data_IF_320301561626
#
_entry.id   IF_320301561626
#
_cell.length_a   1.000
_cell.length_b   1.000
_cell.length_c   1.000
_cell.angle_alpha   90.00
_cell.angle_beta   90.00
_cell.angle_gamma   90.00
#
_symmetry.space_group_name_H-M   'P 1'
#
loop_
_entity.id
_entity.type
_entity.pdbx_description
1 polymer ?
#
# COMPACT_ATOMS: atom_id res chain seq x y z
N UNK A 1 24.37 -29.39 -31.04
CA UNK A 1 23.75 -29.01 -30.79
C UNK A 1 22.13 -29.16 -29.99
N UNK A 2 21.66 -30.67 -30.43
CA UNK A 2 20.71 -31.17 -29.01
C UNK A 2 21.40 -30.54 -27.29
N UNK A 3 22.43 -30.96 -27.28
CA UNK A 3 22.99 -30.87 -26.05
C UNK A 3 22.90 -29.63 -25.46
N UNK A 4 23.11 -28.82 -26.64
CA UNK A 4 23.49 -27.15 -25.67
C UNK A 4 21.87 -26.23 -25.15
N UNK A 5 21.11 -26.92 -26.14
CA UNK A 5 19.25 -26.64 -26.09
C UNK A 5 18.98 -27.04 -25.16
N UNK A 6 19.29 -28.39 -24.77
CA UNK A 6 18.76 -28.90 -23.29
C UNK A 6 19.45 -28.51 -22.15
N UNK A 7 20.56 -27.89 -22.06
CA UNK A 7 21.13 -27.07 -21.01
C UNK A 7 20.40 -25.89 -20.74
N UNK A 8 20.22 -25.07 -22.00
CA UNK A 8 19.59 -23.71 -22.22
C UNK A 8 18.12 -23.85 -21.65
N UNK A 9 17.14 -25.22 -21.70
CA UNK A 9 15.98 -25.13 -21.37
C UNK A 9 16.05 -25.29 -19.65
N UNK A 10 16.85 -26.21 -19.41
CA UNK A 10 17.24 -26.73 -17.98
C UNK A 10 17.25 -25.08 -17.46
N UNK A 11 18.31 -24.22 -17.88
CA UNK A 11 18.80 -23.28 -17.07
C UNK A 11 17.76 -22.03 -16.83
N UNK A 12 16.72 -22.05 -18.01
CA UNK A 12 14.86 -21.23 -17.85
C UNK A 12 14.40 -21.58 -17.05
N UNK A 13 14.16 -23.15 -17.15
CA UNK A 13 13.15 -23.65 -16.28
C UNK A 13 13.56 -23.39 -14.37
N UNK A 14 14.85 -23.13 -14.24
CA UNK A 14 15.71 -23.47 -12.76
C UNK A 14 15.15 -21.97 -12.35
N UNK A 15 15.29 -21.08 -13.34
CA UNK A 15 15.22 -19.44 -13.40
C UNK A 15 14.13 -19.13 -12.93
N UNK A 16 12.25 -19.66 -14.25
CA UNK A 16 11.35 -19.85 -13.99
C UNK A 16 11.10 -20.24 -12.03
N UNK A 17 11.78 -21.63 -11.65
CA UNK A 17 11.10 -21.48 -10.61
C UNK A 17 11.54 -20.85 -9.46
N UNK A 18 12.87 -20.10 -9.76
CA UNK A 18 13.41 -19.50 -8.81
C UNK A 18 12.71 -18.29 -8.43
N UNK A 19 12.24 -17.57 -9.67
CA UNK A 19 11.39 -16.42 -9.56
C UNK A 19 9.83 -16.60 -8.76
N UNK A 20 9.46 -17.69 -9.07
CA UNK A 20 8.05 -17.96 -8.56
C UNK A 20 8.36 -18.34 -6.87
N UNK A 21 9.67 -19.30 -7.18
CA UNK A 21 9.68 -19.34 -5.31
C UNK A 21 9.81 -18.11 -4.31
N UNK A 22 10.52 -17.27 -4.84
CA UNK A 22 11.15 -15.88 -4.50
C UNK A 22 9.65 -15.17 -4.14
N UNK A 23 9.01 -14.71 -5.33
CA UNK A 23 7.75 -14.50 -5.24
C UNK A 23 6.82 -15.07 -4.26
N UNK A 24 6.52 -16.25 -3.88
CA UNK A 24 5.37 -16.80 -3.29
C UNK A 24 6.27 -16.89 -1.88
N UNK A 25 7.81 -16.51 -1.35
CA UNK A 25 8.13 -16.29 0.08
C UNK A 25 7.82 -14.99 0.33
N UNK A 26 8.05 -14.17 -0.95
CA UNK A 26 7.77 -12.47 -0.84
C UNK A 26 6.39 -12.04 -0.41
N UNK A 27 5.58 -12.88 -0.89
CA UNK A 27 4.01 -12.90 -0.24
C UNK A 27 3.29 -13.32 0.77
N UNK A 28 4.10 -14.72 1.17
CA UNK A 28 3.76 -15.36 2.74
C UNK A 28 4.65 -14.20 3.45
N UNK A 29 5.79 -13.69 3.20
CA UNK A 29 6.45 -12.66 4.13
C UNK A 29 5.41 -11.58 4.63
N UNK A 30 5.49 -10.63 3.67
CA UNK A 30 4.19 -9.56 3.37
C UNK A 30 2.55 -10.30 3.90
N UNK A 31 2.26 -10.99 3.40
CA UNK A 31 0.89 -11.65 4.50
C UNK A 31 0.93 -11.56 5.88
N UNK A 32 2.40 -12.60 6.27
CA UNK A 32 2.80 -12.35 7.99
C UNK A 32 3.20 -11.00 8.35
N UNK A 33 3.47 -10.12 8.12
CA UNK A 33 3.34 -8.65 8.35
C UNK A 33 2.06 -7.89 8.68
N UNK A 34 1.14 -8.43 7.98
CA UNK A 34 0.19 -7.71 7.81
C UNK A 34 -0.80 -8.47 8.61
N UNK A 35 -0.66 -9.09 9.47
CA UNK A 35 -1.41 -10.42 10.49
C UNK A 35 -1.13 -9.77 11.87
N UNK A 36 0.35 -8.91 11.75
CA UNK A 36 0.62 -8.13 13.12
C UNK A 36 0.10 -6.93 13.51
N UNK A 37 -0.40 -6.35 12.01
CA UNK A 37 -1.22 -5.04 12.25
C UNK A 37 -2.81 -5.67 12.63
N UNK A 38 -3.67 -5.57 13.52
CA UNK A 38 -4.69 -6.13 13.70
C UNK A 38 -5.92 -5.00 12.97
N UNK A 39 -5.40 -3.15 13.20
CA UNK A 39 -6.36 -2.68 12.40
C UNK A 39 -5.65 -1.48 11.53
N UNK A 40 -6.63 -1.98 9.96
CA UNK A 40 -5.70 -1.68 8.97
C UNK A 40 -7.19 -0.93 7.98
N UNK A 41 -6.81 0.59 8.01
CA UNK A 41 -7.68 1.46 7.89
C UNK A 41 -7.10 2.08 6.34
N UNK A 42 -7.94 1.53 4.90
CA UNK A 42 -7.51 2.50 3.81
C UNK A 42 -8.28 3.58 3.48
N UNK A 43 -8.06 4.56 3.48
CA UNK A 43 -8.85 5.73 2.94
C UNK A 43 -8.75 6.02 1.41
N UNK A 44 -10.01 6.13 0.61
CA UNK A 44 -9.82 6.27 -0.53
C UNK A 44 -10.96 7.67 -0.51
N UNK A 45 -11.31 7.74 -2.02
CA UNK A 45 -11.64 9.19 -2.77
C UNK A 45 -11.26 9.78 -3.38
N UNK A 46 -11.53 10.72 -3.72
CA UNK A 46 -11.23 12.24 -4.92
C UNK A 46 -10.22 13.00 -4.17
N UNK A 47 -10.75 13.84 -3.13
CA UNK A 47 -10.75 14.74 -2.56
C UNK A 47 -10.52 14.65 -0.88
N UNK A 48 -9.58 15.23 -0.04
CA UNK A 48 -9.72 15.37 1.26
C UNK A 48 -8.81 14.04 2.21
N UNK A 49 -8.16 13.01 1.01
CA UNK A 49 -7.93 12.33 1.63
C UNK A 49 -7.09 11.99 2.45
N UNK A 50 -6.26 13.00 2.79
CA UNK A 50 -5.31 13.00 3.37
C UNK A 50 -5.05 14.21 4.31
N UNK A 51 -6.58 14.87 4.61
CA UNK A 51 -7.19 15.64 5.84
C UNK A 51 -7.83 14.35 6.61
N UNK A 52 -8.96 13.52 6.26
CA UNK A 52 -9.36 12.49 7.04
C UNK A 52 -8.55 11.41 7.62
N UNK A 53 -7.42 11.04 6.87
CA UNK A 53 -6.34 10.25 7.24
C UNK A 53 -5.82 10.74 8.46
N UNK A 54 -5.35 11.95 8.76
CA UNK A 54 -5.11 12.76 9.97
C UNK A 54 -5.58 12.87 10.73
N UNK A 55 -7.34 13.16 10.67
CA UNK A 55 -8.41 13.01 11.56
C UNK A 55 -8.48 11.45 12.51
N UNK A 56 -8.81 10.64 11.12
CA UNK A 56 -8.74 9.00 11.91
C UNK A 56 -7.26 8.84 12.68
N UNK A 57 -6.08 9.18 12.25
CA UNK A 57 -5.14 8.87 12.77
C UNK A 57 -4.80 9.76 14.25
N UNK A 58 -5.33 10.85 14.46
CA UNK A 58 -5.57 11.30 15.69
C UNK A 58 -6.13 11.00 16.55
N UNK A 59 -7.78 10.98 16.24
CA UNK A 59 -8.33 9.65 17.30
C UNK A 59 -8.20 8.60 17.91
N UNK A 60 -7.09 7.45 16.74
CA UNK A 60 -6.80 6.72 17.64
C UNK A 60 -5.47 6.57 17.99
N UNK A 61 -4.80 8.04 18.06
CA UNK A 61 -4.12 8.20 18.56
C UNK A 61 -4.54 8.77 20.13
N UNK A 62 -5.25 9.56 20.13
CA UNK A 62 -5.75 9.96 21.59
C UNK A 62 -6.59 8.55 22.09
N UNK A 63 -6.81 7.71 21.23
CA UNK A 63 -7.56 6.30 22.03
C UNK A 63 -6.33 5.38 21.99
N UNK A 64 -5.34 5.83 22.32
CA UNK A 64 -3.90 5.36 22.89
C UNK A 64 -3.80 4.05 22.06
N UNK A 65 -4.01 3.86 20.40
CA UNK A 65 -3.37 3.23 19.82
C UNK A 65 -1.73 3.44 19.00
N UNK A 66 -0.88 2.30 18.99
CA UNK A 66 0.20 2.41 18.72
C UNK A 66 0.01 2.67 17.19
N UNK A 67 -0.44 4.00 16.47
CA UNK A 67 -0.79 4.29 15.26
C UNK A 67 0.44 4.90 14.45
N UNK A 68 0.45 4.10 12.97
CA UNK A 68 1.17 4.89 11.64
C UNK A 68 0.14 5.40 10.97
N UNK A 69 0.26 6.46 10.56
CA UNK A 69 -0.51 7.22 9.37
C UNK A 69 0.52 7.11 8.14
N UNK A 70 0.01 7.61 7.06
CA UNK A 70 0.68 7.40 5.71
C UNK A 70 -0.44 8.73 4.74
N UNK A 71 -0.24 9.79 4.28
CA UNK A 71 -0.57 10.16 3.87
C UNK A 71 0.14 10.08 1.90
N UNK A 72 -0.58 10.45 1.05
CA UNK A 72 -0.08 10.62 -0.38
C UNK A 72 0.15 11.67 -1.05
N UNK A 73 -0.05 12.30 -2.02
CA UNK A 73 -0.05 13.04 -3.01
C UNK A 73 1.52 13.57 -3.14
N UNK A 74 1.76 15.18 -3.35
CA UNK A 74 3.15 15.31 -3.53
C UNK A 74 3.73 15.60 -2.35
N UNK A 75 3.39 15.93 -1.32
CA UNK A 75 3.73 15.87 0.12
C UNK A 75 3.62 14.50 1.32
N UNK A 76 3.64 13.48 0.86
CA UNK A 76 3.59 12.14 1.23
C UNK A 76 4.06 12.13 2.79
N UNK A 77 3.56 12.06 3.70
CA UNK A 77 4.04 12.04 5.07
C UNK A 77 3.54 11.25 5.82
N UNK A 78 4.55 10.33 6.52
CA UNK A 78 4.06 9.30 7.61
C UNK A 78 4.52 9.83 9.17
N UNK A 79 2.94 9.37 10.01
CA UNK A 79 3.12 9.49 11.11
C UNK A 79 2.92 8.80 12.11
N UNK A 80 3.57 9.00 13.56
CA UNK A 80 4.00 7.84 14.33
C UNK A 80 3.22 8.19 15.57
N UNK A 81 2.66 7.14 16.09
CA UNK A 81 2.08 7.81 17.41
C UNK A 81 3.01 8.53 18.86
N UNK A 82 4.33 8.18 18.81
CA UNK A 82 5.28 8.68 19.73
C UNK A 82 5.74 10.11 19.07
N UNK A 83 5.85 10.57 18.01
CA UNK A 83 5.99 12.06 17.66
C UNK A 83 4.80 12.96 17.69
N UNK A 84 4.85 14.24 17.25
CA UNK A 84 4.00 15.09 16.79
C UNK A 84 4.50 15.60 15.40
N UNK A 85 6.30 15.64 15.01
CA UNK A 85 6.38 15.37 13.92
C UNK A 85 5.57 14.61 12.70
N UNK A 86 5.29 14.88 11.58
CA UNK A 86 5.50 14.20 10.04
C UNK A 86 6.63 14.54 9.60
N UNK A 87 6.98 13.51 8.68
CA UNK A 87 8.14 13.00 8.20
C UNK A 87 7.85 12.43 6.82
N UNK A 88 8.70 13.00 5.86
CA UNK A 88 8.72 13.02 4.76
C UNK A 88 8.66 11.34 4.29
N UNK A 89 8.24 11.04 3.39
CA UNK A 89 8.09 9.58 2.30
C UNK A 89 9.20 9.63 1.82
N UNK A 90 10.66 9.15 2.07
CA UNK A 90 11.40 9.17 1.02
C UNK A 90 11.42 7.85 0.06
N UNK A 91 11.19 8.44 -1.05
CA UNK A 91 10.84 8.00 -2.58
C UNK A 91 12.15 7.27 -2.94
N UNK A 92 11.96 6.84 -3.69
CA UNK A 92 13.10 6.04 -4.87
C UNK A 92 12.67 6.58 -5.88
N UNK A 93 14.24 6.67 -6.40
CA UNK A 93 14.15 8.21 -8.18
C UNK A 93 12.98 7.47 -8.85
N UNK A 94 12.68 6.71 -9.04
CA UNK A 94 11.28 6.06 -9.88
C UNK A 94 10.23 6.44 -9.44
N UNK A 95 9.99 7.95 -8.19
CA UNK A 95 8.65 8.16 -8.44
C UNK A 95 8.03 7.31 -6.90
N UNK A 96 6.93 7.59 -7.10
CA UNK A 96 5.91 7.16 -6.50
C UNK A 96 5.11 5.68 -7.20
N UNK A 97 5.35 4.97 -6.04
CA UNK A 97 4.65 3.12 -6.54
C UNK A 97 3.98 2.81 -5.77
N UNK A 98 3.07 1.78 -6.24
CA UNK A 98 2.55 1.33 -5.09
C UNK A 98 3.31 -0.05 -4.48
N UNK A 99 4.30 -0.41 -4.89
CA UNK A 99 5.10 -1.36 -4.35
C UNK A 99 5.58 -0.75 -2.98
N UNK A 100 5.78 0.68 -2.65
CA UNK A 100 6.59 1.40 -1.52
C UNK A 100 5.52 0.75 -0.59
N UNK A 101 3.78 0.86 -0.79
CA UNK A 101 3.58 -0.09 0.57
C UNK A 101 3.77 -1.08 1.56
N UNK A 102 4.67 -1.73 0.92
CA UNK A 102 5.53 -3.61 1.29
C UNK A 102 6.43 -2.78 1.81
N UNK A 103 7.55 -1.63 1.60
CA UNK A 103 8.29 -1.07 2.90
C UNK A 103 7.43 -0.22 3.83
N UNK A 104 6.18 0.64 3.77
CA UNK A 104 5.73 0.77 5.00
C UNK A 104 5.03 0.06 5.93
N UNK A 105 4.69 -1.48 5.22
CA UNK A 105 4.17 -2.22 6.47
C UNK A 105 4.85 -3.16 7.15
N UNK A 106 6.11 -2.71 6.23
CA UNK A 106 7.68 -3.11 6.99
C UNK A 106 7.84 -2.95 8.26
N UNK A 107 7.97 -1.21 7.76
CA UNK A 107 7.82 -0.05 8.88
C UNK A 107 7.05 -0.16 10.43
N UNK A 108 6.02 0.08 9.81
CA UNK A 108 4.66 -0.69 10.93
C UNK A 108 4.64 -1.73 11.64
N UNK A 109 5.29 -2.73 11.10
CA UNK A 109 5.66 -3.70 12.03
C UNK A 109 6.82 -3.69 13.17
N UNK A 110 8.09 -2.89 12.41
CA UNK A 110 9.44 -2.57 12.85
C UNK A 110 9.30 -1.87 14.12
N UNK A 111 7.94 -0.82 13.60
CA UNK A 111 7.90 0.15 15.34
C UNK A 111 6.73 -0.56 16.13
N UNK A 112 6.17 -1.87 15.94
CA UNK A 112 5.58 -2.18 16.84
C UNK A 112 3.83 -2.16 17.02
N UNK A 113 3.87 -1.24 15.93
CA UNK A 113 2.55 -0.54 15.25
C UNK A 113 1.26 -1.87 15.79
N UNK A 114 0.16 -1.27 15.96
CA UNK A 114 -1.12 -1.86 16.03
C UNK A 114 -2.26 -1.50 15.21
N UNK A 115 -2.47 -0.41 14.62
CA UNK A 115 -2.65 0.67 13.41
C UNK A 115 -1.94 1.00 12.79
N UNK A 116 -2.85 0.72 11.62
CA UNK A 116 -2.25 1.43 10.21
C UNK A 116 -3.53 2.28 9.50
N UNK A 117 -3.04 3.38 9.37
CA UNK A 117 -4.20 4.42 8.31
C UNK A 117 -3.63 4.49 7.23
N UNK A 118 -3.80 4.26 5.99
CA UNK A 118 -3.23 4.39 4.96
C UNK A 118 -3.92 5.05 4.00
N UNK A 119 -3.70 6.03 3.38
CA UNK A 119 -4.20 6.97 2.24
C UNK A 119 -3.78 5.86 0.64
N UNK A 120 -5.14 5.48 -0.19
CA UNK A 120 -4.70 4.80 -0.87
C UNK A 120 -4.14 5.89 -2.71
N UNK A 121 -2.95 5.72 -3.18
CA UNK A 121 -2.26 6.56 -3.79
C UNK A 121 -2.63 5.92 -5.35
N UNK A 122 -3.22 5.17 -5.37
CA UNK A 122 -3.54 4.25 -6.67
C UNK A 122 -4.44 5.22 -7.18
N UNK A 123 -4.75 5.61 -8.59
CA UNK A 123 -5.88 6.36 -9.19
C UNK A 123 -6.40 5.28 -10.02
N UNK A 124 -5.22 4.31 -11.14
CA UNK A 124 -5.93 3.70 -11.61
C UNK A 124 -6.75 2.51 -10.86
N UNK A 125 -7.90 1.82 -11.23
CA UNK A 125 -8.87 1.23 -10.58
C UNK A 125 -7.64 -0.46 -10.26
N UNK A 126 -7.62 -1.01 -11.27
CA UNK A 126 -6.86 -2.11 -10.91
C UNK A 126 -5.56 -1.98 -9.94
N UNK A 127 -4.90 -0.81 -9.68
CA UNK A 127 -4.13 -0.49 -8.68
C UNK A 127 -4.60 -0.27 -7.19
N UNK A 128 -5.89 -0.17 -7.10
CA UNK A 128 -6.69 0.14 -5.98
C UNK A 128 -6.93 -1.21 -5.19
N UNK A 129 -7.32 -1.85 -6.45
CA UNK A 129 -7.61 -3.40 -5.99
C UNK A 129 -6.62 -4.23 -5.64
N UNK A 130 -5.26 -3.88 -6.35
CA UNK A 130 -4.21 -4.57 -5.87
C UNK A 130 -3.54 -3.89 -4.64
N UNK A 131 -3.83 -2.63 -4.34
CA UNK A 131 -3.17 -1.64 -3.36
C UNK A 131 -4.23 -2.27 -1.98
N UNK A 132 -5.55 -2.09 -2.13
CA UNK A 132 -6.66 -3.15 -1.03
C UNK A 132 -6.41 -4.53 -0.84
N UNK A 133 -6.22 -5.55 -1.97
CA UNK A 133 -5.93 -7.26 -1.75
C UNK A 133 -4.94 -7.87 -1.30
N UNK A 134 -3.89 -6.81 -2.28
CA UNK A 134 -2.62 -7.86 -1.82
C UNK A 134 -1.47 -6.91 -1.00
N UNK A 135 -1.50 -5.34 -1.00
CA UNK A 135 -0.50 -4.40 -0.35
C UNK A 135 -1.09 -4.03 1.23
N UNK A 136 -2.54 -3.77 1.41
CA UNK A 136 -3.22 -3.20 2.91
C UNK A 136 -3.86 -4.22 3.52
N UNK A 137 -4.89 -5.31 2.59
CA UNK A 137 -5.32 -6.10 3.23
C UNK A 137 -6.41 -5.63 4.54
N UNK A 138 -7.07 -3.78 3.94
CA UNK A 138 -7.48 -3.23 4.80
C UNK A 138 -8.68 -4.16 5.57
N UNK A 139 -9.27 -4.12 6.65
CA UNK A 139 -10.11 -4.70 7.28
C UNK A 139 -11.57 -3.57 7.69
N UNK A 140 -11.07 -2.05 7.10
CA UNK A 140 -12.07 -0.82 7.28
C UNK A 140 -11.50 0.07 5.57
N UNK A 141 -12.52 0.02 5.45
CA UNK A 141 -12.78 0.75 4.30
C UNK A 141 -13.13 2.19 4.12
N UNK A 142 -12.82 3.59 4.02
CA UNK A 142 -12.98 5.03 4.05
C UNK A 142 -13.27 5.36 2.57
N UNK A 143 -14.40 5.71 2.35
CA UNK A 143 -14.37 6.29 0.79
C UNK A 143 -15.07 7.87 1.64
N UNK A 144 -14.05 9.03 0.98
CA UNK A 144 -14.43 10.00 1.54
C UNK A 144 -15.30 11.01 0.77
N UNK A 145 -15.20 11.22 -0.57
CA UNK A 145 -16.09 11.24 -1.82
C UNK A 145 -16.17 10.95 -2.85
N UNK A 146 -16.84 10.66 -4.40
CA UNK A 146 -16.84 10.54 -4.94
C UNK A 146 -17.29 11.65 -6.49
N UNK A 147 -16.26 12.06 -6.49
CA UNK A 147 -16.29 13.75 -7.22
C UNK A 147 -15.68 13.31 -8.74
N UNK A 148 -16.26 14.27 -9.92
CA UNK A 148 -15.32 14.48 -11.35
C UNK A 148 -14.23 15.01 -11.13
N UNK A 149 -12.98 13.84 -11.14
CA UNK A 149 -11.29 13.90 -11.54
C UNK A 149 -11.10 12.83 -12.05
N UNK A 150 -10.23 12.81 -12.45
CA UNK A 150 -9.35 11.58 -13.31
C UNK A 150 -10.28 10.73 -14.11
N UNK A 151 -10.97 11.67 -14.80
CA UNK A 151 -11.94 11.05 -15.80
C UNK A 151 -11.62 10.04 -17.13
N UNK A 152 -10.19 10.49 -17.21
CA UNK A 152 -9.42 9.80 -18.61
C UNK A 152 -8.72 8.31 -18.27
N UNK A 153 -9.10 8.06 -16.62
CA UNK A 153 -8.30 6.98 -16.11
C UNK A 153 -9.64 6.17 -15.60
N UNK A 154 -10.47 6.84 -14.68
CA UNK A 154 -11.48 6.63 -13.89
C UNK A 154 -12.55 6.27 -14.29
N UNK A 155 -13.35 6.35 -15.78
CA UNK A 155 -14.19 6.58 -16.75
C UNK A 155 -15.10 7.70 -16.51
N UNK A 156 -16.32 8.48 -17.51
CA UNK A 156 -16.62 9.25 -18.18
C UNK A 156 -17.84 9.95 -16.39
N UNK A 157 -18.43 8.80 -15.96
CA UNK A 157 -19.44 8.94 -14.91
C UNK A 157 -18.82 8.74 -13.68
N UNK A 158 -19.83 10.04 -12.90
CA UNK A 158 -19.83 9.28 -11.29
C UNK A 158 -19.76 7.70 -11.05
N UNK A 159 -20.50 7.22 -11.76
CA UNK A 159 -21.14 5.31 -11.27
C UNK A 159 -19.41 4.82 -11.73
N UNK A 160 -18.95 5.21 -12.90
CA UNK A 160 -17.58 4.98 -12.88
C UNK A 160 -16.55 5.00 -12.20
N UNK A 161 -16.68 6.04 -11.93
CA UNK A 161 -15.74 6.74 -10.57
C UNK A 161 -15.77 6.10 -9.41
N UNK A 162 -17.08 5.66 -8.76
CA UNK A 162 -17.47 5.31 -7.33
C UNK A 162 -16.48 3.30 -7.25
#
# INVERSE_FOLDING_TARGET
MFKERDFSLILIIICIALILFLGIREKKRHTHRLNKIPLRININGIRGKSTITRMIYSILREDQYHVIGKTTGTDARMLYWFTEKEYPVLRKPQGANIGEQRDIVQKVVKQKANALVNECMAVNPDYQIVFQEDLVKANIGVIVNVMEDHMDVLGPTLQDIA
#
